data_IF_673921077109
#
_entry.id   IF_673921077109
#
_cell.length_a   1.000
_cell.length_b   1.000
_cell.length_c   1.000
_cell.angle_alpha   90.00
_cell.angle_beta   90.00
_cell.angle_gamma   90.00
#
_symmetry.space_group_name_H-M   'P 1'
#
loop_
_entity.id
_entity.type
_entity.pdbx_description
1 polymer ?
#
# COMPACT_ATOMS: atom_id res chain seq x y z
N UNK A 1 7.41 -34.55 7.21
CA UNK A 1 7.24 -32.81 6.87
C UNK A 1 6.20 -31.93 7.50
N UNK A 2 6.11 -30.97 8.23
CA UNK A 2 5.05 -30.13 8.62
C UNK A 2 4.86 -29.21 8.15
N UNK A 3 3.74 -29.16 7.03
CA UNK A 3 3.59 -28.07 5.98
C UNK A 3 3.11 -26.81 6.91
N UNK A 4 3.88 -26.41 6.26
CA UNK A 4 3.99 -24.87 6.78
C UNK A 4 2.66 -24.43 6.21
N UNK A 5 1.69 -23.59 7.22
CA UNK A 5 0.48 -22.78 6.84
C UNK A 5 0.71 -21.63 6.29
N UNK A 6 0.61 -21.66 4.88
CA UNK A 6 0.91 -20.22 4.64
C UNK A 6 0.67 -18.99 5.12
N UNK A 7 0.94 -18.16 5.36
CA UNK A 7 0.67 -16.62 6.27
C UNK A 7 -0.40 -16.54 5.26
N UNK A 8 -1.43 -15.83 5.55
CA UNK A 8 -2.77 -15.32 4.75
C UNK A 8 -2.76 -14.62 4.27
N UNK A 9 -2.27 -14.14 2.60
CA UNK A 9 -1.97 -13.24 2.26
C UNK A 9 -3.09 -12.17 1.96
N UNK A 10 -4.25 -12.83 2.04
CA UNK A 10 -5.34 -11.80 2.18
C UNK A 10 -5.45 -10.92 3.33
N UNK A 11 -4.97 -11.17 4.10
CA UNK A 11 -5.27 -10.68 5.36
C UNK A 11 -3.66 -9.77 5.62
N UNK A 12 -2.75 -9.76 4.92
CA UNK A 12 -1.22 -9.72 4.65
C UNK A 12 -1.64 -8.25 3.79
N UNK A 13 -2.01 -8.13 2.67
CA UNK A 13 -2.61 -7.70 1.97
C UNK A 13 -3.16 -6.27 1.77
N UNK A 14 -4.29 -6.73 3.24
CA UNK A 14 -5.03 -6.18 3.54
C UNK A 14 -4.35 -4.84 4.78
N UNK A 15 -3.64 -5.35 5.81
CA UNK A 15 -3.00 -5.06 6.83
C UNK A 15 -2.36 -3.59 5.85
N UNK A 16 -0.95 -4.05 4.65
CA UNK A 16 -0.37 -2.92 4.09
C UNK A 16 -1.04 -1.67 3.30
N UNK A 17 -2.30 -2.04 3.26
CA UNK A 17 -3.41 -1.43 2.44
C UNK A 17 -3.66 -0.35 3.55
N UNK A 18 -3.78 -0.72 4.75
CA UNK A 18 -4.39 -0.20 5.98
C UNK A 18 -3.26 0.58 6.62
N UNK A 19 -2.18 0.34 6.46
CA UNK A 19 -1.27 1.22 6.87
C UNK A 19 -0.87 2.47 6.07
N UNK A 20 -0.86 2.07 4.46
CA UNK A 20 -0.74 3.15 3.79
C UNK A 20 -1.34 3.93 3.78
N UNK A 21 -2.80 3.90 4.12
CA UNK A 21 -4.01 4.98 3.75
C UNK A 21 -4.15 5.53 5.34
N UNK A 22 -3.12 5.31 5.93
CA UNK A 22 -2.91 5.71 7.83
C UNK A 22 -3.92 5.22 8.47
N UNK A 23 -4.96 3.98 8.40
CA UNK A 23 -5.86 3.45 8.87
C UNK A 23 -4.82 2.62 10.49
N UNK A 24 -4.89 2.88 11.44
CA UNK A 24 -3.66 2.45 11.69
C UNK A 24 -4.53 1.48 13.03
N UNK A 25 -5.45 1.93 13.32
CA UNK A 25 -6.61 1.29 14.34
C UNK A 25 -7.16 -0.09 13.71
N UNK A 26 -7.47 0.14 12.28
CA UNK A 26 -7.60 -1.00 11.51
C UNK A 26 -6.70 -2.03 11.52
N UNK A 27 -5.75 -1.37 11.36
CA UNK A 27 -4.38 -1.92 11.01
C UNK A 27 -3.97 -3.26 12.04
N UNK A 28 -4.11 -2.29 12.84
CA UNK A 28 -3.44 -3.16 14.61
C UNK A 28 -4.54 -4.05 14.55
N UNK A 29 -5.77 -4.31 14.39
CA UNK A 29 -7.07 -5.31 14.45
C UNK A 29 -6.59 -6.21 13.26
N UNK A 30 -5.61 -6.01 12.59
CA UNK A 30 -5.81 -6.78 11.33
C UNK A 30 -4.30 -7.54 11.70
N UNK A 31 -3.42 -7.39 12.49
CA UNK A 31 -1.90 -7.55 12.99
C UNK A 31 -2.69 -8.87 13.87
N UNK A 32 -3.61 -8.37 14.60
CA UNK A 32 -3.87 -9.20 15.42
C UNK A 32 -4.85 -10.40 15.31
N UNK A 33 -5.41 -10.23 14.32
CA UNK A 33 -5.92 -11.46 13.51
C UNK A 33 -4.79 -12.29 13.04
N UNK A 34 -3.88 -12.34 12.33
CA UNK A 34 -2.65 -12.77 11.89
C UNK A 34 -2.32 -13.13 12.88
N UNK A 35 -1.60 -12.72 13.82
CA UNK A 35 -0.83 -13.52 15.20
C UNK A 35 -1.18 -14.49 15.47
N UNK A 36 -3.05 -14.37 15.76
CA UNK A 36 -3.95 -15.74 16.08
C UNK A 36 -4.01 -17.04 14.98
N UNK A 37 -3.65 -16.69 13.43
CA UNK A 37 -3.80 -17.79 12.60
C UNK A 37 -2.22 -17.99 12.43
N UNK A 38 -1.17 -17.22 12.14
CA UNK A 38 -0.04 -17.70 12.39
C UNK A 38 0.78 -18.49 13.34
N UNK A 39 1.61 -19.73 12.58
CA UNK A 39 1.95 -20.61 13.52
C UNK A 39 3.38 -19.88 14.18
N UNK A 40 3.78 -20.10 15.23
CA UNK A 40 4.89 -19.86 15.91
C UNK A 40 6.15 -20.61 15.47
N UNK A 41 6.70 -20.37 14.21
CA UNK A 41 7.59 -20.64 13.53
C UNK A 41 8.89 -19.52 13.52
N UNK A 42 10.14 -19.42 13.66
CA UNK A 42 11.51 -18.45 14.04
C UNK A 42 10.84 -17.51 12.14
N UNK A 43 11.01 -18.22 11.16
CA UNK A 43 10.12 -17.37 9.88
C UNK A 43 9.07 -16.07 9.86
N UNK A 44 8.15 -17.23 10.85
CA UNK A 44 7.11 -16.15 10.89
C UNK A 44 6.93 -15.47 12.10
N UNK A 45 8.07 -15.66 12.65
CA UNK A 45 8.14 -14.54 13.85
C UNK A 45 8.93 -13.43 13.25
N UNK A 46 9.85 -13.82 12.53
CA UNK A 46 10.77 -12.81 11.71
C UNK A 46 9.30 -11.70 10.98
N UNK A 47 8.55 -11.97 10.13
CA UNK A 47 7.78 -11.60 9.48
C UNK A 47 6.93 -10.97 10.07
N UNK A 48 6.40 -11.31 11.44
CA UNK A 48 5.44 -10.61 12.06
C UNK A 48 6.15 -9.57 12.62
N UNK A 49 7.16 -10.01 13.17
CA UNK A 49 8.30 -8.67 13.33
C UNK A 49 8.46 -7.59 12.77
N UNK A 50 8.23 -7.65 11.01
CA UNK A 50 8.72 -6.55 10.30
C UNK A 50 7.24 -5.63 10.22
N UNK A 51 5.98 -6.59 10.41
CA UNK A 51 4.67 -6.17 10.37
C UNK A 51 4.70 -5.06 11.27
N UNK A 52 4.69 -5.41 12.66
CA UNK A 52 4.51 -4.30 13.62
C UNK A 52 5.35 -3.46 13.34
N UNK A 53 6.89 -3.35 13.43
CA UNK A 53 7.56 -2.84 12.57
C UNK A 53 7.01 -1.30 12.33
N UNK A 54 6.61 -1.75 11.07
CA UNK A 54 5.81 -1.24 9.93
C UNK A 54 4.89 -0.21 10.45
N UNK A 55 4.03 -0.42 11.24
CA UNK A 55 3.13 -0.31 12.14
C UNK A 55 3.44 0.61 12.58
N UNK A 56 4.29 0.68 13.77
CA UNK A 56 4.57 1.40 14.40
C UNK A 56 5.69 2.63 14.21
N UNK A 57 6.49 2.68 13.15
CA UNK A 57 7.17 3.35 12.52
C UNK A 57 6.21 4.63 11.02
N UNK A 58 5.32 3.63 10.99
CA UNK A 58 4.00 4.87 9.73
C UNK A 58 3.32 5.12 11.30
N UNK A 59 3.03 4.86 12.06
CA UNK A 59 1.70 5.73 13.37
C UNK A 59 2.85 6.90 14.27
N UNK A 60 3.91 6.28 14.32
CA UNK A 60 4.80 7.11 15.05
C UNK A 60 5.36 8.72 14.51
N UNK A 61 5.35 9.48 13.38
CA UNK A 61 5.83 10.26 12.77
C UNK A 61 7.10 10.44 13.34
N UNK A 62 8.00 9.50 14.19
CA UNK A 62 9.37 9.94 14.69
C UNK A 62 10.52 9.76 13.90
N UNK A 63 10.78 11.01 13.57
CA UNK A 63 11.85 10.99 11.97
C UNK A 63 13.26 10.32 11.99
N UNK A 64 13.70 9.98 13.11
CA UNK A 64 14.44 8.47 12.58
C UNK A 64 14.28 7.31 12.32
N UNK A 65 12.62 6.75 13.22
CA UNK A 65 12.32 5.44 12.87
C UNK A 65 11.56 5.69 11.44
N UNK A 66 11.61 6.62 11.15
CA UNK A 66 10.63 6.93 9.34
C UNK A 66 11.87 7.13 8.13
N UNK A 67 13.19 6.74 8.42
CA UNK A 67 14.42 7.21 7.98
C UNK A 67 13.65 6.42 6.09
N UNK A 68 13.70 4.87 6.84
CA UNK A 68 13.79 4.02 5.58
C UNK A 68 12.24 4.07 4.75
N UNK A 69 11.21 4.55 5.57
CA UNK A 69 9.80 4.80 4.52
C UNK A 69 10.13 6.57 3.75
N UNK A 70 10.90 7.06 4.41
CA UNK A 70 10.72 8.85 3.93
C UNK A 70 11.63 8.52 2.59
N UNK A 71 12.67 7.34 2.82
CA UNK A 71 13.51 6.93 1.38
C UNK A 71 12.69 5.81 0.38
N UNK A 72 11.84 5.14 0.58
CA UNK A 72 10.93 4.64 -0.07
C UNK A 72 10.00 5.47 -0.27
N UNK A 73 10.35 5.99 -1.59
CA UNK A 73 9.35 7.10 -2.53
C UNK A 73 8.20 5.83 -3.22
N UNK A 74 6.68 5.17 -3.22
CA UNK A 74 6.43 4.50 -3.32
C UNK A 74 5.67 5.08 -4.52
N UNK A 75 5.80 6.13 -5.61
CA UNK A 75 5.16 6.54 -6.70
C UNK A 75 6.75 6.22 -7.43
N UNK A 76 8.22 6.06 -7.18
CA UNK A 76 9.04 5.20 -8.10
C UNK A 76 8.93 3.79 -8.20
N UNK A 77 8.38 3.53 -9.13
CA UNK A 77 8.47 1.62 -9.25
C UNK A 77 9.56 1.10 -9.57
N UNK A 78 10.15 2.01 -10.38
CA UNK A 78 11.74 1.85 -10.73
C UNK A 78 12.86 0.88 -8.51
N UNK A 79 12.37 1.95 -8.17
CA UNK A 79 13.19 2.38 -7.05
C UNK A 79 12.40 1.13 -6.08
N UNK A 80 10.84 1.10 -6.21
CA UNK A 80 10.10 -0.79 -5.24
C UNK A 80 10.82 -1.68 -5.92
N UNK A 81 11.39 -2.07 -7.17
CA UNK A 81 11.42 -3.23 -7.55
C UNK A 81 13.02 -3.41 -7.27
N UNK A 82 13.57 -2.31 -7.26
CA UNK A 82 15.01 -2.51 -6.67
C UNK A 82 15.06 -3.08 -5.18
N UNK A 83 14.43 -2.38 -4.25
CA UNK A 83 14.38 -2.75 -3.37
C UNK A 83 13.61 -4.10 -2.57
N UNK A 84 12.73 -4.36 -3.52
CA UNK A 84 12.07 -6.10 -3.32
C UNK A 84 13.20 -6.77 -3.66
N UNK A 85 14.20 -6.85 -5.03
CA UNK A 85 14.85 -7.63 -5.62
C UNK A 85 16.05 -7.37 -4.57
N UNK A 86 16.13 -6.95 -3.81
CA UNK A 86 17.42 -6.40 -2.17
C UNK A 86 17.26 -7.48 -1.24
N UNK A 87 15.76 -7.17 -0.99
CA UNK A 87 14.90 -8.09 -0.04
C UNK A 87 14.87 -9.54 -0.02
N UNK A 88 14.40 -9.40 -1.54
CA UNK A 88 14.29 -11.41 -1.71
C UNK A 88 15.83 -11.92 -1.93
N UNK A 89 16.70 -10.99 -2.28
CA UNK A 89 18.58 -11.21 -1.69
C UNK A 89 18.60 -11.88 -0.77
N UNK A 90 18.50 -11.01 0.30
CA UNK A 90 18.21 -11.29 2.39
C UNK A 90 17.67 -12.70 2.12
N UNK A 91 16.17 -13.04 1.46
CA UNK A 91 15.64 -14.20 1.66
C UNK A 91 16.53 -15.39 1.26
N UNK A 92 16.76 -15.22 -0.15
CA UNK A 92 17.52 -16.53 -0.62
C UNK A 92 18.88 -16.81 0.07
N UNK A 93 19.43 -15.79 1.43
CA UNK A 93 20.62 -16.44 1.70
C UNK A 93 20.88 -17.02 2.91
N UNK A 94 21.00 -18.10 2.40
CA UNK A 94 21.18 -19.05 3.69
C UNK A 94 21.84 -18.47 4.99
N UNK A 95 23.06 -17.62 4.93
CA UNK A 95 23.71 -17.26 6.15
C UNK A 95 23.13 -16.85 6.96
N UNK A 96 21.40 -16.13 6.46
CA UNK A 96 20.69 -15.29 7.75
C UNK A 96 20.17 -16.67 8.44
N UNK A 97 19.69 -16.47 9.35
CA UNK A 97 18.90 -17.58 9.87
C UNK A 97 17.00 -16.88 9.71
N UNK A 98 16.54 -18.38 10.29
CA UNK A 98 14.94 -18.41 9.42
C UNK A 98 14.13 -16.75 9.89
N UNK A 99 14.16 -16.27 11.11
CA UNK A 99 13.95 -15.32 11.29
C UNK A 99 14.02 -14.10 10.68
N UNK A 100 15.51 -13.84 10.11
CA UNK A 100 15.49 -12.78 9.40
C UNK A 100 15.09 -12.99 7.97
N UNK A 101 15.16 -14.13 7.81
CA UNK A 101 14.35 -14.38 5.98
C UNK A 101 12.90 -14.31 6.03
N UNK A 102 12.35 -14.53 6.89
CA UNK A 102 10.82 -13.88 7.44
C UNK A 102 11.10 -12.90 7.36
N UNK A 103 11.64 -11.89 7.90
CA UNK A 103 11.56 -10.35 8.25
C UNK A 103 11.67 -9.14 6.75
N UNK A 104 12.31 -9.90 5.88
CA UNK A 104 13.23 -9.55 4.94
C UNK A 104 11.84 -10.12 3.66
N UNK A 105 11.09 -11.08 4.23
CA UNK A 105 10.42 -11.40 2.96
C UNK A 105 8.68 -10.95 2.94
N UNK A 106 8.73 -10.31 4.70
CA UNK A 106 7.55 -9.40 4.88
C UNK A 106 7.94 -7.86 3.80
N UNK A 107 9.23 -7.16 3.93
CA UNK A 107 9.57 -6.17 3.14
C UNK A 107 9.72 -6.35 1.84
N UNK A 108 10.17 -7.78 1.35
CA UNK A 108 9.32 -7.58 -0.03
C UNK A 108 8.07 -7.97 -0.44
N UNK A 109 7.02 -8.93 0.32
CA UNK A 109 5.68 -8.52 0.00
C UNK A 109 5.14 -6.68 0.08
N UNK A 110 5.74 -6.42 1.29
CA UNK A 110 5.46 -4.87 0.89
C UNK A 110 5.62 -3.91 -0.12
N UNK A 111 6.62 -4.06 -0.39
CA UNK A 111 6.99 -3.37 -1.57
C UNK A 111 6.18 -3.38 -3.48
N UNK A 112 5.81 -4.95 -3.12
CA UNK A 112 5.01 -5.76 -4.29
C UNK A 112 3.82 -4.90 -3.91
N UNK A 113 2.70 -5.09 -3.25
CA UNK A 113 1.67 -4.74 -2.60
C UNK A 113 1.73 -2.96 -2.68
N UNK A 114 2.51 -2.29 -2.10
CA UNK A 114 3.09 -0.74 -2.69
C UNK A 114 2.64 -0.54 -3.89
N UNK A 115 3.57 -0.78 -5.00
CA UNK A 115 3.63 -0.95 -6.53
C UNK A 115 2.36 -1.03 -7.08
N UNK A 116 1.62 -1.94 -6.43
CA UNK A 116 0.04 -2.22 -7.41
C UNK A 116 -0.87 -1.49 -6.79
N UNK A 117 -0.86 -0.54 -5.42
CA UNK A 117 -1.76 0.02 -4.95
C UNK A 117 -1.54 1.48 -5.69
N UNK A 118 -0.62 1.82 -5.71
CA UNK A 118 -0.08 2.72 -6.95
C UNK A 118 -0.70 2.86 -8.22
N UNK A 119 -0.72 1.77 -9.01
CA UNK A 119 -0.94 1.87 -10.09
C UNK A 119 -2.48 1.78 -10.12
N UNK A 120 -3.12 1.20 -8.99
CA UNK A 120 -4.97 1.39 -8.92
C UNK A 120 -5.46 2.70 -8.61
N UNK A 121 -4.73 3.37 -7.61
CA UNK A 121 -4.81 4.76 -7.59
C UNK A 121 -4.54 5.87 -8.26
N UNK A 122 -3.00 5.51 -9.08
CA UNK A 122 -3.21 6.08 -10.63
C UNK A 122 -4.41 6.49 -11.65
N UNK A 123 -4.78 5.12 -11.75
CA UNK A 123 -5.98 4.84 -12.66
C UNK A 123 -6.84 5.08 -11.78
N UNK A 124 -7.44 5.24 -10.82
CA UNK A 124 -8.91 6.10 -10.32
C UNK A 124 -8.83 7.32 -10.22
N UNK A 125 -7.55 8.29 -9.83
CA UNK A 125 -7.50 9.44 -10.46
C UNK A 125 -7.53 9.83 -12.20
N UNK A 126 -6.69 9.33 -12.91
CA UNK A 126 -7.26 9.63 -13.91
C UNK A 126 -8.66 9.51 -14.52
N UNK A 127 -9.35 8.51 -13.78
CA UNK A 127 -10.86 8.04 -13.99
C UNK A 127 -11.90 9.16 -13.59
N UNK A 128 -11.35 9.73 -12.48
CA UNK A 128 -12.03 11.16 -11.78
C UNK A 128 -11.80 12.18 -12.22
N UNK A 129 -10.41 12.65 -12.54
CA UNK A 129 -10.19 13.62 -13.74
C UNK A 129 -10.65 13.55 -15.04
N UNK A 130 -11.12 12.76 -15.76
CA UNK A 130 -11.94 12.87 -16.79
C UNK A 130 -13.23 13.21 -16.87
N UNK A 131 -14.08 12.48 -15.32
CA UNK A 131 -15.09 12.47 -15.12
C UNK A 131 -15.63 13.76 -14.69
N UNK A 132 -14.87 14.47 -14.05
CA UNK A 132 -14.95 15.55 -13.99
C UNK A 132 -14.45 16.95 -14.53
N UNK A 133 -13.97 16.68 -15.83
CA UNK A 133 -13.90 17.36 -17.01
C UNK A 133 -14.83 17.40 -17.87
N UNK A 134 -15.51 16.22 -18.19
CA UNK A 134 -16.82 16.03 -18.52
C UNK A 134 -18.17 16.82 -18.20
N UNK A 135 -18.08 16.38 -16.58
CA UNK A 135 -18.89 17.57 -16.17
C UNK A 135 -18.80 18.63 -15.99
N UNK A 136 -17.65 19.32 -16.13
CA UNK A 136 -17.38 21.06 -16.14
C UNK A 136 -17.81 20.86 -18.09
N UNK A 137 -17.52 20.52 -18.46
CA UNK A 137 -17.89 20.49 -19.99
C UNK A 137 -19.43 20.60 -20.04
N UNK A 138 -19.98 19.82 -19.95
CA UNK A 138 -21.60 19.50 -19.60
C UNK A 138 -22.25 20.86 -18.97
N UNK A 139 -21.95 21.15 -17.53
CA UNK A 139 -21.79 21.76 -17.46
C UNK A 139 -21.94 24.08 -18.20
N UNK A 140 -21.15 23.82 -18.80
CA UNK A 140 -20.60 25.01 -19.14
C UNK A 140 -21.45 24.94 -20.71
N UNK A 141 -21.36 23.57 -21.35
CA UNK A 141 -22.50 23.32 -22.45
C UNK A 141 -24.19 23.94 -22.47
N UNK A 142 -24.55 23.76 -20.56
CA UNK A 142 -25.92 24.09 -20.43
C UNK A 142 -26.01 25.70 -19.76
N UNK A 143 -24.88 26.19 -19.57
CA UNK A 143 -24.66 27.35 -19.52
C UNK A 143 -24.98 28.36 -20.74
N UNK A 144 -23.76 27.86 -21.50
CA UNK A 144 -24.18 28.67 -23.11
C UNK A 144 -25.59 28.39 -23.66
N UNK A 145 -26.25 27.35 -23.64
CA UNK A 145 -27.53 27.18 -23.70
C UNK A 145 -28.58 28.02 -22.98
N UNK A 146 -28.44 28.33 -22.01
CA UNK A 146 -29.50 29.02 -21.29
C UNK A 146 -29.19 30.62 -21.16
N UNK A 147 -27.61 31.18 -21.89
CA UNK A 147 -27.63 32.54 -22.42
C UNK A 147 -28.30 32.47 -24.03
N UNK A 148 -27.74 31.87 -24.65
CA UNK A 148 -28.62 31.94 -25.73
C UNK A 148 -29.90 32.55 -25.55
N UNK A 149 -30.85 31.11 -24.89
CA UNK A 149 -32.26 31.95 -24.69
C UNK A 149 -32.56 32.73 -23.79
N UNK A 150 -31.50 33.71 -23.27
CA UNK A 150 -32.11 34.68 -22.25
C UNK A 150 -32.11 36.15 -23.65
N UNK A 151 -30.31 35.98 -23.99
CA UNK A 151 -30.45 37.21 -25.53
C UNK A 151 -31.37 36.77 -26.30
N UNK A 152 -31.90 36.09 -26.77
CA UNK A 152 -33.33 35.30 -27.88
C UNK A 152 -34.47 36.20 -27.13
N UNK A 153 -34.86 36.31 -25.75
CA UNK A 153 -36.15 36.97 -25.16
C UNK A 153 -35.60 38.36 -25.13
N UNK A 154 -34.63 38.62 -25.17
CA UNK A 154 -34.44 40.67 -25.51
C UNK A 154 -34.58 41.13 -26.35
N UNK A 155 -34.98 40.29 -27.35
CA UNK A 155 -35.41 41.23 -28.81
C UNK A 155 -36.63 41.23 -29.13
#
# INVERSE_FOLDING_TARGET
>A
MVAEMPIPQALVTRFFQLILNKQFAEAERELERLKQKMQKTEWNRGYFRALYGMLLVRRSNNSDSYAFFSKLDVSDKEALQNFRREFLNHVKNRLHGDFDRGFFAAWADFTRVAGKLNIVNAIENIENRNASQERMEAGKLLEDKNQATMEDFID
#
